data_IF_360446302123
#
_entry.id   IF_360446302123
#
_cell.length_a   1.000
_cell.length_b   1.000
_cell.length_c   1.000
_cell.angle_alpha   90.00
_cell.angle_beta   90.00
_cell.angle_gamma   90.00
#
_symmetry.space_group_name_H-M   'P 1'
#
loop_
_entity.id
_entity.type
_entity.pdbx_description
1 polymer ?
#
# COMPACT_ATOMS: atom_id res chain seq x y z
N UNK A 1 27.61 -1.21 7.94
CA UNK A 1 26.74 -1.43 6.87
C UNK A 1 26.01 0.01 7.36
N UNK A 2 25.68 1.30 6.74
CA UNK A 2 24.55 2.37 6.80
C UNK A 2 23.51 1.73 6.61
N UNK A 3 22.78 1.93 8.15
CA UNK A 3 21.35 1.52 7.91
C UNK A 3 20.67 3.47 6.93
N UNK A 4 20.26 2.26 6.08
CA UNK A 4 19.36 3.79 5.41
C UNK A 4 18.26 4.03 5.98
N UNK A 5 18.28 5.34 6.58
CA UNK A 5 17.49 6.12 7.51
C UNK A 5 15.84 6.05 6.70
N UNK A 6 15.73 6.00 6.08
CA UNK A 6 14.41 5.69 4.87
C UNK A 6 14.33 4.71 5.46
N UNK A 7 14.80 4.05 5.12
CA UNK A 7 14.41 2.49 5.21
C UNK A 7 14.05 1.71 6.13
N UNK A 8 15.07 2.05 7.17
CA UNK A 8 14.56 2.09 9.00
C UNK A 8 13.00 2.46 8.91
N UNK A 9 12.72 3.71 8.76
CA UNK A 9 11.08 4.64 9.00
C UNK A 9 10.51 3.54 8.56
N UNK A 10 10.49 3.07 7.20
CA UNK A 10 9.51 2.20 6.71
C UNK A 10 9.14 0.85 7.06
N UNK A 11 10.40 0.47 7.89
CA UNK A 11 10.61 -0.68 8.63
C UNK A 11 9.42 -0.65 9.93
N UNK A 12 9.86 0.31 10.59
CA UNK A 12 9.19 1.02 11.71
C UNK A 12 7.39 1.41 11.40
N UNK A 13 7.08 2.04 10.29
CA UNK A 13 5.70 1.73 9.81
C UNK A 13 5.17 0.59 10.01
N UNK A 14 5.97 -0.53 9.05
CA UNK A 14 5.32 -1.92 9.03
C UNK A 14 5.24 -2.52 10.54
N UNK A 15 5.81 -2.42 11.19
CA UNK A 15 6.14 -2.58 12.44
C UNK A 15 4.49 -2.39 13.09
N UNK A 16 4.76 -1.05 13.60
CA UNK A 16 3.55 -0.81 14.23
C UNK A 16 2.20 -0.93 13.69
N UNK A 17 1.99 -1.21 12.12
CA UNK A 17 0.97 -1.86 11.44
C UNK A 17 1.04 -2.84 11.96
N UNK A 18 1.72 -3.75 11.90
CA UNK A 18 1.37 -5.21 12.33
C UNK A 18 1.48 -5.33 13.45
N UNK A 19 1.76 -4.75 14.83
CA UNK A 19 1.23 -5.02 15.77
C UNK A 19 -0.30 -4.29 16.12
N UNK A 20 -0.92 -3.22 15.69
CA UNK A 20 -1.93 -2.94 15.45
C UNK A 20 -3.05 -4.07 14.68
N UNK A 21 -2.29 -5.26 14.02
CA UNK A 21 -3.11 -5.88 13.01
C UNK A 21 -3.23 -7.34 14.20
N UNK A 22 -2.37 -7.21 15.31
CA UNK A 22 -2.30 -8.18 16.26
C UNK A 22 -1.13 -9.25 15.48
N UNK A 23 -0.27 -9.06 14.90
CA UNK A 23 0.28 -9.44 13.64
C UNK A 23 -0.39 -10.71 12.96
N UNK A 24 -1.75 -10.97 12.54
CA UNK A 24 -2.38 -11.48 11.63
C UNK A 24 -2.65 -11.42 10.46
N UNK A 25 -2.12 -12.23 9.39
CA UNK A 25 -1.85 -11.61 8.27
C UNK A 25 -3.22 -11.69 7.29
N UNK A 26 -4.42 -11.98 7.63
CA UNK A 26 -5.40 -11.31 7.07
C UNK A 26 -5.77 -10.12 7.32
N UNK A 27 -5.80 -9.81 8.90
CA UNK A 27 -6.48 -8.52 9.46
C UNK A 27 -5.70 -7.82 8.55
N UNK A 28 -4.20 -7.59 8.49
CA UNK A 28 -2.92 -6.64 8.09
C UNK A 28 -3.33 -7.00 6.16
N UNK A 29 -3.51 -7.66 5.48
CA UNK A 29 -3.97 -7.63 4.01
C UNK A 29 -5.36 -6.93 4.28
N UNK A 30 -6.43 -6.56 4.72
CA UNK A 30 -7.90 -6.05 4.81
C UNK A 30 -7.21 -4.99 5.10
N UNK A 31 -6.42 -4.57 6.11
CA UNK A 31 -5.95 -3.11 6.23
C UNK A 31 -5.21 -2.44 5.30
N UNK A 32 -4.81 -2.90 4.52
CA UNK A 32 -3.67 -2.52 3.43
C UNK A 32 -5.07 -2.24 2.32
N UNK A 33 -5.68 -3.31 2.06
CA UNK A 33 -7.06 -2.84 0.56
C UNK A 33 -8.08 -1.68 1.67
N UNK A 34 -7.91 -1.85 2.62
CA UNK A 34 -8.76 -0.27 2.91
C UNK A 34 -7.99 1.25 2.58
N UNK A 35 -6.82 0.98 3.17
CA UNK A 35 -5.71 2.23 3.21
C UNK A 35 -5.51 2.60 1.37
N UNK A 36 -5.09 1.32 0.71
CA UNK A 36 -5.56 1.19 -0.73
C UNK A 36 -6.97 1.98 -1.41
N UNK A 37 -8.24 1.71 -0.96
CA UNK A 37 -9.34 2.61 -1.47
C UNK A 37 -9.25 3.86 -0.67
N UNK A 38 -8.49 4.17 0.26
CA UNK A 38 -8.51 5.70 0.41
C UNK A 38 -7.81 6.59 -0.24
N UNK A 39 -6.48 6.09 -0.71
CA UNK A 39 -5.25 6.85 -1.48
C UNK A 39 -4.96 6.11 -3.07
N UNK A 40 -5.90 5.93 -3.76
CA UNK A 40 -6.30 4.92 -5.05
C UNK A 40 -5.37 6.00 -5.84
N UNK A 41 -5.48 7.37 -5.53
CA UNK A 41 -4.37 8.80 -6.21
C UNK A 41 -3.32 8.26 -6.00
N UNK A 42 -2.84 7.53 -4.96
CA UNK A 42 -1.17 7.12 -4.36
C UNK A 42 -0.75 6.26 -5.33
N UNK A 43 -1.62 4.82 -5.78
CA UNK A 43 -1.14 4.02 -6.04
C UNK A 43 -0.45 3.65 -7.75
N UNK A 44 0.73 3.32 -7.58
CA UNK A 44 1.43 3.01 -8.91
C UNK A 44 0.65 2.36 -9.39
N UNK A 45 0.16 2.62 -10.56
CA UNK A 45 -0.53 1.29 -11.31
C UNK A 45 0.92 0.36 -12.15
N UNK A 46 0.56 -0.59 -12.53
CA UNK A 46 1.72 -1.17 -13.59
C UNK A 46 1.43 -0.72 -14.75
N UNK A 47 2.22 -1.04 -15.86
CA UNK A 47 1.66 -0.84 -17.45
C UNK A 47 0.57 -1.45 -17.71
N UNK A 48 0.16 -2.91 -17.12
CA UNK A 48 -0.43 -4.06 -17.26
C UNK A 48 -2.11 -3.27 -16.36
N UNK A 49 -1.82 -2.76 -15.82
CA UNK A 49 -2.91 -2.32 -14.85
C UNK A 49 -3.86 -1.21 -15.50
N UNK A 50 -2.72 -0.27 -16.39
CA UNK A 50 -3.48 0.79 -17.45
C UNK A 50 -4.64 0.27 -18.62
N UNK A 51 -3.83 -0.73 -19.14
CA UNK A 51 -4.64 -1.92 -20.14
C UNK A 51 -6.06 -2.93 -19.94
N UNK A 52 -6.21 -2.73 -18.78
CA UNK A 52 -7.59 -3.46 -18.23
C UNK A 52 -8.79 -2.70 -17.63
N UNK A 53 -8.59 -1.37 -18.04
CA UNK A 53 -9.73 -0.49 -17.35
C UNK A 53 -10.72 0.16 -18.62
N UNK A 54 -12.07 0.20 -18.98
CA UNK A 54 -13.02 0.81 -20.06
C UNK A 54 -12.32 2.44 -19.50
N UNK A 55 -12.28 2.99 -20.50
CA UNK A 55 -11.99 4.33 -21.04
C UNK A 55 -12.93 5.60 -19.91
N UNK A 56 -13.91 5.23 -19.24
CA UNK A 56 -14.74 6.30 -17.49
C UNK A 56 -13.52 6.42 -17.30
N UNK A 57 -13.02 5.82 -16.98
CA UNK A 57 -12.28 6.09 -15.56
C UNK A 57 -10.79 6.46 -15.52
N UNK A 58 -10.18 7.08 -16.58
CA UNK A 58 -9.22 7.70 -16.92
C UNK A 58 -9.62 9.01 -17.00
N UNK A 59 -10.52 9.57 -17.03
CA UNK A 59 -10.63 11.69 -17.12
C UNK A 59 -11.34 11.94 -15.57
N UNK A 60 -10.34 12.35 -14.93
CA UNK A 60 -10.50 13.52 -14.32
C UNK A 60 -9.43 14.59 -14.28
#
# INVERSE_FOLDING_TARGET
>A
MQEDQVISRIREARRQISEECEHDPHKLVAYYKELQKKHKERIVRSEEDKENIPDEMVKA
#
